data_IF_926790994563
#
_entry.id   IF_926790994563
#
_cell.length_a   1.000
_cell.length_b   1.000
_cell.length_c   1.000
_cell.angle_alpha   90.00
_cell.angle_beta   90.00
_cell.angle_gamma   90.00
#
_symmetry.space_group_name_H-M   'P 1'
#
loop_
_entity.id
_entity.type
_entity.pdbx_description
1 polymer ?
#
# COMPACT_ATOMS: atom_id res chain seq x y z
N UNK A 1 25.03 -2.50 -42.89
CA UNK A 1 24.60 -2.81 -41.25
C UNK A 1 24.59 -1.57 -40.42
N UNK A 2 23.04 -1.60 -40.30
CA UNK A 2 22.56 -0.31 -39.75
C UNK A 2 22.32 -0.94 -38.54
N UNK A 3 23.39 -0.46 -37.67
CA UNK A 3 22.62 -0.29 -35.84
C UNK A 3 21.57 -0.39 -35.83
N UNK A 4 20.83 -0.39 -35.29
CA UNK A 4 19.49 -0.10 -35.06
C UNK A 4 19.33 1.44 -33.81
N UNK A 5 19.71 2.11 -34.00
CA UNK A 5 19.39 3.61 -33.19
C UNK A 5 19.19 3.01 -31.77
N UNK A 6 19.30 2.70 -30.55
CA UNK A 6 19.53 2.90 -29.34
C UNK A 6 17.96 3.52 -29.28
N UNK A 7 16.85 3.69 -29.64
CA UNK A 7 15.95 4.39 -29.83
C UNK A 7 16.15 5.59 -28.91
N UNK A 8 15.94 6.80 -28.80
CA UNK A 8 15.01 7.44 -27.63
C UNK A 8 13.97 6.73 -26.82
N UNK A 9 14.40 6.27 -25.69
CA UNK A 9 13.98 5.43 -24.50
C UNK A 9 12.91 7.55 -24.25
N UNK A 10 11.66 7.70 -24.76
CA UNK A 10 11.09 8.30 -24.19
C UNK A 10 10.81 8.46 -22.63
N UNK A 11 10.53 9.36 -21.73
CA UNK A 11 10.74 9.69 -20.44
C UNK A 11 9.58 8.39 -20.12
N UNK A 12 8.54 8.51 -21.38
CA UNK A 12 7.62 7.76 -21.07
C UNK A 12 7.67 5.97 -20.69
N UNK A 13 8.78 5.62 -22.19
CA UNK A 13 8.99 3.87 -22.22
C UNK A 13 10.58 3.93 -21.08
N UNK A 14 11.32 4.81 -20.27
CA UNK A 14 11.52 4.46 -19.54
C UNK A 14 10.83 4.41 -17.68
N UNK A 15 9.63 5.23 -17.57
CA UNK A 15 9.07 4.98 -16.91
C UNK A 15 8.42 3.42 -16.81
N UNK A 16 7.98 3.05 -17.71
CA UNK A 16 7.47 1.46 -18.08
C UNK A 16 7.98 0.59 -18.08
N UNK A 17 9.32 0.64 -18.19
CA UNK A 17 10.45 -0.59 -18.35
C UNK A 17 10.72 -0.36 -16.47
N UNK A 18 10.98 0.62 -15.39
CA UNK A 18 10.93 0.68 -14.54
C UNK A 18 10.12 0.00 -13.73
N UNK A 19 8.64 0.60 -14.02
CA UNK A 19 7.44 -0.32 -13.62
C UNK A 19 7.53 -1.87 -13.70
N UNK A 20 7.96 -2.20 -14.67
CA UNK A 20 7.74 -3.55 -15.23
C UNK A 20 8.63 -4.49 -13.84
N UNK A 21 9.86 -3.65 -14.34
CA UNK A 21 11.18 -4.12 -13.04
C UNK A 21 11.10 -4.74 -12.17
N UNK A 22 10.01 -3.59 -11.36
CA UNK A 22 9.83 -3.36 -9.71
C UNK A 22 8.83 -4.30 -9.98
N UNK A 23 7.99 -4.90 -10.53
CA UNK A 23 7.07 -5.64 -10.34
C UNK A 23 7.85 -7.22 -10.32
N UNK A 24 8.86 -7.07 -12.03
CA UNK A 24 9.65 -8.42 -11.83
C UNK A 24 10.31 -9.17 -11.20
N UNK A 25 10.73 -8.10 -10.11
CA UNK A 25 11.57 -8.29 -8.59
C UNK A 25 11.02 -9.10 -7.93
N UNK A 26 9.83 -9.40 -7.56
CA UNK A 26 8.69 -9.66 -6.83
C UNK A 26 8.41 -10.81 -7.44
N UNK A 27 7.34 -10.66 -8.90
CA UNK A 27 6.98 -11.90 -9.43
C UNK A 27 7.04 -11.79 -10.52
N UNK A 28 6.70 -13.50 -10.90
CA UNK A 28 6.69 -13.78 -12.64
C UNK A 28 5.44 -13.33 -13.13
N UNK A 29 6.10 -12.39 -14.57
CA UNK A 29 5.35 -12.20 -15.51
C UNK A 29 5.19 -12.65 -16.35
N UNK A 30 4.10 -13.38 -17.53
CA UNK A 30 4.10 -14.08 -18.55
C UNK A 30 4.12 -12.92 -19.37
N UNK A 31 5.13 -12.82 -20.62
CA UNK A 31 4.82 -12.26 -21.65
C UNK A 31 3.85 -11.47 -21.84
N UNK A 32 2.67 -11.39 -22.27
CA UNK A 32 1.44 -11.01 -22.29
C UNK A 32 1.06 -10.57 -20.96
N UNK A 33 0.78 -10.58 -19.83
CA UNK A 33 1.07 -9.96 -18.70
C UNK A 33 1.97 -8.50 -18.54
N UNK A 34 3.17 -8.60 -19.09
CA UNK A 34 3.58 -7.47 -18.83
C UNK A 34 3.80 -6.63 -19.71
N UNK A 35 2.86 -7.20 -21.21
CA UNK A 35 2.81 -6.22 -22.32
C UNK A 35 1.55 -5.25 -22.07
N UNK A 36 0.39 -5.94 -21.05
CA UNK A 36 -0.77 -5.30 -20.52
C UNK A 36 -0.79 -4.44 -19.70
N UNK A 37 0.24 -4.63 -18.84
CA UNK A 37 0.55 -3.80 -17.81
C UNK A 37 1.63 -2.56 -18.03
N UNK A 38 2.29 -2.93 -18.94
CA UNK A 38 3.15 -2.10 -19.93
C UNK A 38 2.15 -0.79 -20.79
N UNK A 39 1.04 -1.44 -21.39
CA UNK A 39 0.31 -0.45 -21.99
C UNK A 39 -0.49 0.57 -21.57
N UNK A 40 -1.10 -0.47 -20.09
CA UNK A 40 -1.97 0.84 -19.18
C UNK A 40 -1.05 1.61 -18.48
N UNK A 41 0.22 1.36 -18.17
CA UNK A 41 0.70 2.31 -17.54
C UNK A 41 1.07 3.54 -18.58
N UNK A 42 1.87 3.03 -19.73
CA UNK A 42 2.12 3.87 -20.82
C UNK A 42 0.70 4.91 -20.89
N UNK A 43 -0.74 4.45 -20.75
CA UNK A 43 -1.79 5.38 -20.54
C UNK A 43 -1.86 6.43 -19.10
N UNK A 44 -1.68 5.52 -18.03
CA UNK A 44 -1.56 6.31 -16.89
C UNK A 44 -0.62 7.27 -16.93
N UNK A 45 0.33 7.11 -17.96
CA UNK A 45 1.71 8.24 -17.61
C UNK A 45 0.96 9.93 -18.60
N UNK A 46 0.67 9.45 -19.55
CA UNK A 46 -0.01 10.68 -20.51
C UNK A 46 -0.86 11.16 -19.96
N UNK A 47 -1.88 10.55 -19.08
CA UNK A 47 -2.66 11.44 -18.16
C UNK A 47 -2.41 12.21 -17.18
N UNK A 48 -1.26 11.07 -16.44
CA UNK A 48 -0.81 12.03 -15.64
C UNK A 48 0.31 13.41 -16.13
N UNK A 49 0.88 13.59 -16.74
CA UNK A 49 1.72 14.33 -17.69
C UNK A 49 0.39 15.72 -18.04
N UNK A 50 -0.57 14.67 -18.34
CA UNK A 50 -1.63 15.94 -18.80
C UNK A 50 -2.03 16.61 -17.70
N UNK A 51 -2.13 15.96 -16.28
CA UNK A 51 -3.09 16.61 -15.26
C UNK A 51 -1.22 17.39 -14.36
N UNK A 52 -0.15 16.94 -15.07
CA UNK A 52 0.53 17.81 -14.36
C UNK A 52 0.87 19.50 -15.08
N UNK A 53 0.85 19.31 -16.60
CA UNK A 53 1.36 20.12 -17.35
C UNK A 53 0.61 20.90 -18.24
N UNK A 54 -0.86 20.66 -18.58
CA UNK A 54 -1.43 21.49 -19.34
C UNK A 54 -2.69 21.67 -18.33
N UNK A 55 -3.05 20.98 -17.30
CA UNK A 55 -4.50 21.47 -16.73
C UNK A 55 -3.97 22.52 -15.93
N UNK A 56 -4.41 23.50 -15.47
CA UNK A 56 -3.96 24.72 -14.86
C UNK A 56 -4.98 24.68 -13.28
N UNK A 57 -6.48 24.57 -13.52
CA UNK A 57 -6.99 24.13 -12.24
C UNK A 57 -6.51 23.19 -11.41
N UNK A 58 -6.25 23.14 -10.44
CA UNK A 58 -6.13 21.92 -9.45
C UNK A 58 -6.80 21.04 -9.31
N UNK A 59 -8.17 21.39 -8.91
CA UNK A 59 -9.25 20.66 -8.70
C UNK A 59 -9.03 19.13 -9.84
N UNK A 60 -9.58 19.81 -11.07
CA UNK A 60 -9.51 18.90 -12.13
C UNK A 60 -8.04 18.16 -12.52
N UNK A 61 -7.14 18.46 -12.08
CA UNK A 61 -5.87 17.92 -12.11
C UNK A 61 -5.90 17.14 -11.06
N UNK A 62 -6.50 17.08 -10.10
CA UNK A 62 -6.30 15.95 -9.19
C UNK A 62 -7.76 14.67 -9.63
N UNK A 63 -8.55 15.57 -10.12
CA UNK A 63 -9.62 14.37 -10.60
C UNK A 63 -8.84 13.70 -11.48
N UNK A 64 -8.09 13.89 -12.66
CA UNK A 64 -7.69 13.27 -13.37
C UNK A 64 -6.71 12.09 -12.87
N UNK A 65 -5.96 12.53 -12.08
CA UNK A 65 -4.70 11.44 -11.27
C UNK A 65 -5.56 10.82 -11.02
N UNK A 66 -6.52 10.93 -10.12
CA UNK A 66 -7.22 9.58 -9.39
C UNK A 66 -8.13 9.03 -10.20
N UNK A 67 -8.39 9.32 -11.15
CA UNK A 67 -9.40 8.19 -12.33
C UNK A 67 -7.70 7.59 -12.73
N UNK A 68 -6.82 8.35 -13.62
CA UNK A 68 -5.98 7.85 -13.74
C UNK A 68 -5.09 6.72 -13.27
N UNK A 69 -5.10 7.04 -11.46
CA UNK A 69 -4.65 5.80 -10.68
C UNK A 69 -5.68 4.40 -11.02
N UNK A 70 -6.90 5.05 -10.37
CA UNK A 70 -7.91 4.04 -10.27
C UNK A 70 -8.05 3.12 -11.91
N UNK A 71 -8.07 3.66 -13.29
CA UNK A 71 -7.90 2.67 -14.04
C UNK A 71 -6.89 1.30 -13.91
N UNK A 72 -5.87 2.54 -13.82
CA UNK A 72 -4.19 1.82 -14.05
C UNK A 72 -4.23 0.32 -12.66
N UNK A 73 -4.58 0.82 -11.76
CA UNK A 73 -4.96 -0.40 -10.26
C UNK A 73 -6.05 -1.36 -10.83
N UNK A 74 -7.26 -1.14 -11.56
CA UNK A 74 -7.97 -2.05 -12.37
C UNK A 74 -7.64 -2.96 -12.98
N UNK A 75 -6.33 -2.39 -14.08
CA UNK A 75 -5.42 -3.50 -14.96
C UNK A 75 -4.58 -4.25 -14.42
N UNK A 76 -3.94 -3.34 -13.50
CA UNK A 76 -3.00 -4.35 -12.37
C UNK A 76 -3.44 -5.30 -11.98
N UNK A 77 -4.87 -5.08 -11.28
CA UNK A 77 -5.08 -6.14 -10.48
C UNK A 77 -6.27 -7.19 -10.95
N UNK A 78 -6.61 -7.19 -12.03
CA UNK A 78 -7.08 -7.84 -13.18
C UNK A 78 -6.41 -8.84 -14.02
N UNK A 79 -4.69 -8.48 -13.95
CA UNK A 79 -4.21 -8.79 -14.77
C UNK A 79 -3.19 -10.12 -13.98
N UNK A 80 -3.08 -9.56 -13.00
CA UNK A 80 -2.43 -10.31 -11.99
C UNK A 80 -3.46 -11.56 -11.22
N UNK A 81 -2.90 -12.99 -11.42
CA UNK A 81 -3.25 -13.86 -10.40
C UNK A 81 -3.21 -13.19 -9.26
N UNK A 82 -4.43 -13.81 -8.54
CA UNK A 82 -4.44 -13.85 -6.85
C UNK A 82 -3.40 -14.01 -6.39
N UNK A 83 -2.53 -14.83 -6.28
CA UNK A 83 -1.01 -15.40 -5.79
C UNK A 83 -0.18 -14.30 -6.03
N UNK A 84 -0.19 -14.10 -7.40
CA UNK A 84 0.76 -12.59 -7.49
C UNK A 84 0.20 -11.18 -7.00
N UNK A 85 -1.00 -11.10 -7.00
CA UNK A 85 -1.37 -9.69 -6.21
C UNK A 85 -0.79 -9.93 -4.85
N UNK A 86 -1.27 -10.50 -4.40
CA UNK A 86 -1.15 -10.65 -3.18
C UNK A 86 0.09 -10.46 -2.36
N UNK A 87 1.28 -11.39 -3.26
CA UNK A 87 3.03 -11.39 -2.71
C UNK A 87 3.14 -9.64 -3.59
N UNK A 88 3.06 -9.17 -4.52
CA UNK A 88 3.44 -8.03 -4.77
C UNK A 88 3.03 -7.26 -3.66
N UNK A 89 2.00 -6.81 -3.47
CA UNK A 89 1.11 -6.31 -1.90
C UNK A 89 1.85 -6.18 -0.68
N UNK A 90 2.23 -7.52 -0.25
CA UNK A 90 2.62 -8.57 0.78
C UNK A 90 4.37 -7.51 0.59
N UNK A 91 5.03 -7.81 -0.56
CA UNK A 91 6.39 -7.51 -0.25
C UNK A 91 6.56 -5.85 -0.68
N UNK A 92 5.76 -5.33 -0.80
CA UNK A 92 5.72 -3.87 -1.28
C UNK A 92 5.81 -3.15 0.10
N UNK A 93 4.71 -4.04 0.67
CA UNK A 93 3.95 -3.62 2.10
C UNK A 93 4.89 -3.73 3.24
N UNK A 94 6.00 -4.66 3.23
CA UNK A 94 6.82 -4.89 4.50
C UNK A 94 6.94 -4.26 4.90
N UNK A 95 7.90 -2.99 4.26
CA UNK A 95 8.70 -2.00 5.22
C UNK A 95 7.51 -1.24 6.28
N UNK A 96 6.32 -0.67 5.69
CA UNK A 96 5.62 0.09 6.44
C UNK A 96 4.78 -0.79 7.48
N UNK A 97 4.37 -1.92 7.24
CA UNK A 97 3.67 -2.67 8.30
C UNK A 97 4.32 -3.19 9.43
N UNK A 98 6.10 -3.56 9.22
CA UNK A 98 6.91 -3.63 9.73
C UNK A 98 7.24 -2.33 11.09
N UNK A 99 7.05 -1.58 10.18
CA UNK A 99 7.37 -0.31 11.14
C UNK A 99 5.65 -0.02 12.36
N UNK A 100 4.79 -0.59 11.62
CA UNK A 100 4.07 -0.24 12.46
C UNK A 100 3.38 -1.00 13.48
N UNK A 101 3.88 -2.03 13.17
CA UNK A 101 3.76 -3.40 14.14
C UNK A 101 4.63 -3.26 15.16
N UNK A 102 6.23 -2.83 14.94
CA UNK A 102 7.13 -2.10 16.14
C UNK A 102 6.56 -1.39 16.87
N UNK A 103 5.91 -0.56 16.31
CA UNK A 103 5.33 0.82 17.19
C UNK A 103 4.32 0.26 17.99
N UNK A 104 3.11 -0.77 17.40
CA UNK A 104 2.36 -1.04 18.33
C UNK A 104 3.05 -2.39 19.23
N UNK A 105 3.95 -2.86 19.05
CA UNK A 105 4.48 -4.46 20.29
C UNK A 105 5.36 -2.68 21.19
N UNK A 106 5.78 -1.55 20.86
CA UNK A 106 6.72 -0.88 21.86
C UNK A 106 5.39 -0.45 22.83
N UNK A 107 4.20 -0.07 22.49
CA UNK A 107 3.31 0.27 23.19
C UNK A 107 3.15 -0.95 24.39
N UNK A 108 3.24 -1.95 24.17
CA UNK A 108 2.31 -3.08 24.90
C UNK A 108 3.81 -3.56 25.74
N UNK A 109 5.10 -3.22 25.47
CA UNK A 109 6.29 -3.22 26.08
C UNK A 109 6.37 -2.16 27.54
N UNK A 110 5.87 -1.19 27.16
CA UNK A 110 5.71 0.05 28.59
C UNK A 110 4.93 -0.13 29.35
N UNK A 111 3.80 -0.89 29.34
CA UNK A 111 2.96 -1.21 30.03
C UNK A 111 3.48 -2.75 30.61
N UNK A 112 3.88 -3.91 29.97
CA UNK A 112 4.06 -4.99 31.10
C UNK A 112 5.43 -5.12 30.43
N UNK A 113 6.14 -6.23 31.07
CA UNK A 113 6.86 -6.71 30.95
C UNK A 113 6.77 -8.36 30.81
N UNK A 114 7.31 -8.53 29.46
CA UNK A 114 7.11 -9.77 28.21
C UNK A 114 8.18 -10.50 28.64
N UNK A 115 8.40 -12.20 27.86
CA UNK A 115 9.49 -12.76 28.24
C UNK A 115 9.26 -12.63 26.44
N UNK A 116 10.83 -12.83 26.19
CA UNK A 116 11.26 -12.85 24.22
C UNK A 116 10.62 -13.80 23.43
N UNK A 117 9.74 -15.23 23.97
CA UNK A 117 8.67 -15.84 23.48
C UNK A 117 7.42 -15.15 23.03
N UNK A 118 6.95 -14.32 24.25
CA UNK A 118 5.57 -13.84 24.24
C UNK A 118 5.59 -12.76 23.76
N UNK A 119 6.66 -11.76 23.22
CA UNK A 119 6.92 -10.99 22.32
C UNK A 119 7.10 -11.06 20.85
N UNK A 120 7.66 -12.47 20.71
CA UNK A 120 7.76 -13.03 19.39
C UNK A 120 5.89 -13.27 18.60
N UNK A 121 5.27 -14.25 19.63
CA UNK A 121 4.16 -14.09 19.41
C UNK A 121 3.48 -13.16 19.31
N UNK A 122 3.14 -12.50 20.27
CA UNK A 122 2.56 -10.78 19.94
C UNK A 122 3.16 -10.03 18.91
N UNK A 123 4.32 -10.27 17.72
CA UNK A 123 4.93 -9.52 17.15
C UNK A 123 4.24 -10.25 16.05
N UNK A 124 4.21 -11.65 15.74
CA UNK A 124 3.93 -12.27 14.72
C UNK A 124 2.00 -11.89 14.10
N UNK A 125 1.07 -11.96 15.75
CA UNK A 125 -0.14 -11.87 15.92
C UNK A 125 -0.56 -10.16 14.90
N UNK A 126 0.14 -9.37 15.71
CA UNK A 126 -0.01 -8.27 15.16
C UNK A 126 0.48 -7.75 13.62
N UNK A 127 1.69 -8.42 13.16
CA UNK A 127 2.41 -8.27 11.99
C UNK A 127 1.43 -9.21 10.89
N UNK A 128 0.53 -10.17 11.14
CA UNK A 128 -0.20 -10.74 10.17
C UNK A 128 -1.52 -10.18 10.19
N UNK A 129 -2.08 -9.71 11.06
CA UNK A 129 -3.54 -8.96 11.04
C UNK A 129 -3.02 -7.81 10.23
N UNK A 130 -1.92 -7.09 10.65
CA UNK A 130 -1.94 -5.71 9.85
C UNK A 130 -1.36 -5.74 8.63
N UNK A 131 -0.87 -6.80 8.25
CA UNK A 131 -0.36 -7.38 6.60
C UNK A 131 -1.58 -7.24 5.98
N UNK A 132 -2.60 -8.11 6.58
CA UNK A 132 -3.86 -8.86 6.39
C UNK A 132 -4.66 -7.67 5.97
N UNK A 133 -4.88 -6.52 6.95
CA UNK A 133 -5.78 -5.31 6.37
C UNK A 133 -5.12 -4.46 5.69
N UNK A 134 -3.88 -4.32 5.54
CA UNK A 134 -2.95 -3.58 4.25
C UNK A 134 -3.30 -4.09 2.88
N UNK A 135 -3.28 -5.73 2.67
CA UNK A 135 -3.75 -6.65 1.90
C UNK A 135 -5.13 -6.18 1.35
N UNK A 136 -6.07 -5.43 1.80
CA UNK A 136 -7.41 -5.19 1.69
C UNK A 136 -7.54 -4.06 1.27
N UNK A 137 -6.82 -2.66 1.91
CA UNK A 137 -7.07 -1.23 1.59
C UNK A 137 -6.15 -1.27 0.17
N UNK A 138 -5.14 -2.42 -0.17
CA UNK A 138 -4.39 -2.24 -1.49
C UNK A 138 -5.17 -2.91 -2.83
N UNK A 139 -5.73 -3.67 -2.35
CA UNK A 139 -6.55 -4.57 -3.52
C UNK A 139 -7.81 -3.91 -3.58
N UNK A 140 -8.56 -3.06 -2.96
CA UNK A 140 -10.19 -2.05 -2.85
C UNK A 140 -9.74 -1.09 -2.55
N UNK A 141 -8.74 -0.37 -3.02
CA UNK A 141 -8.70 0.86 -2.39
C UNK A 141 -9.78 1.73 -3.14
N UNK A 142 -10.10 1.52 -4.35
CA UNK A 142 -10.81 2.36 -4.82
C UNK A 142 -12.09 2.13 -5.31
N UNK A 143 -12.21 0.85 -4.38
CA UNK A 143 -14.03 0.23 -4.13
C UNK A 143 -13.86 0.13 -3.00
N UNK A 144 -14.92 1.60 -2.34
CA UNK A 144 -14.87 1.99 -0.80
C UNK A 144 -15.95 1.20 -0.11
N UNK A 145 -16.82 1.15 -0.91
CA UNK A 145 -17.82 -0.19 -0.25
C UNK A 145 -17.52 -1.68 0.17
N UNK A 146 -16.60 -2.21 -1.21
CA UNK A 146 -15.81 -3.44 -0.81
C UNK A 146 -14.59 -3.31 0.16
N UNK A 147 -13.90 -2.65 0.31
CA UNK A 147 -13.03 -2.06 1.23
C UNK A 147 -13.35 -1.97 2.40
N UNK A 148 -14.72 -0.99 3.26
CA UNK A 148 -15.54 -1.00 3.92
C UNK A 148 -15.82 -2.57 4.59
N UNK A 149 -16.49 -3.39 3.37
CA UNK A 149 -16.84 -5.23 3.94
C UNK A 149 -15.81 -5.61 4.56
N UNK A 150 -14.74 -5.85 3.67
CA UNK A 150 -13.65 -6.78 3.73
C UNK A 150 -13.02 -6.41 5.17
N UNK A 151 -12.68 -4.63 5.47
CA UNK A 151 -12.40 -4.70 6.93
C UNK A 151 -13.63 -5.25 8.11
N UNK A 152 -14.47 -5.28 7.92
CA UNK A 152 -15.20 -5.38 8.67
C UNK A 152 -15.38 -6.60 9.25
N UNK A 153 -15.09 -7.48 7.90
CA UNK A 153 -14.80 -8.79 8.34
C UNK A 153 -13.53 -9.18 8.75
N UNK A 154 -12.50 -8.70 8.98
CA UNK A 154 -11.64 -8.65 9.60
C UNK A 154 -11.25 -8.30 10.78
N UNK A 155 -12.07 -7.05 11.26
CA UNK A 155 -12.13 -6.65 12.61
C UNK A 155 -12.64 -7.72 13.23
N UNK A 156 -13.59 -8.50 13.31
CA UNK A 156 -13.95 -9.87 14.00
C UNK A 156 -12.72 -10.46 14.76
N UNK A 157 -11.25 -11.07 13.34
CA UNK A 157 -10.42 -11.89 13.87
C UNK A 157 -9.25 -10.97 14.49
N UNK A 158 -9.43 -9.46 14.90
CA UNK A 158 -8.24 -8.70 15.30
C UNK A 158 -7.89 -9.42 16.59
N UNK A 159 -5.80 -9.41 16.27
CA UNK A 159 -5.89 -10.24 17.96
C UNK A 159 -6.09 -9.39 19.28
N UNK A 160 -5.63 -10.03 20.13
CA UNK A 160 -6.11 -9.46 21.80
C UNK A 160 -4.59 -8.65 21.93
N UNK A 161 -3.37 -8.34 21.56
CA UNK A 161 -2.22 -8.19 21.53
C UNK A 161 -2.56 -6.29 20.65
N UNK A 162 -3.31 -6.61 19.41
CA UNK A 162 -3.47 -5.54 18.98
C UNK A 162 -4.67 -4.51 19.35
N UNK A 163 -5.31 -5.41 20.28
CA UNK A 163 -6.59 -4.10 20.67
C UNK A 163 -5.87 -3.65 21.88
N UNK A 164 -5.33 -4.27 22.56
CA UNK A 164 -4.80 -4.04 23.99
C UNK A 164 -3.42 -2.75 22.94
N UNK A 165 -2.71 -2.68 22.71
CA UNK A 165 -1.86 -1.74 22.05
C UNK A 165 -2.83 -0.49 21.34
N UNK A 166 -3.71 -0.80 20.88
CA UNK A 166 -4.76 0.47 20.38
C UNK A 166 -5.37 1.15 21.70
N UNK A 167 -5.92 0.59 22.65
CA UNK A 167 -6.09 1.14 23.86
C UNK A 167 -5.14 1.87 24.42
N UNK A 168 -4.20 0.96 25.03
CA UNK A 168 -2.54 1.84 25.03
C UNK A 168 -2.26 3.22 24.48
N UNK A 169 -2.31 3.31 23.06
CA UNK A 169 -2.41 4.49 22.19
C UNK A 169 -3.11 5.43 22.42
N UNK A 170 -4.69 4.74 22.71
CA UNK A 170 -5.48 5.92 22.68
C UNK A 170 -5.61 6.80 24.55
N UNK A 171 -4.77 6.11 25.68
CA UNK A 171 -4.76 6.62 26.86
C UNK A 171 -3.62 7.32 26.71
N UNK A 172 -2.62 7.31 25.75
CA UNK A 172 -1.76 8.25 25.58
C UNK A 172 -2.10 9.48 24.69
N UNK A 173 -3.21 9.40 24.07
CA UNK A 173 -3.53 10.49 22.96
C UNK A 173 -4.25 11.21 23.65
N UNK A 174 -4.90 10.87 24.96
CA UNK A 174 -6.14 11.38 26.01
C UNK A 174 -5.00 11.96 27.03
N UNK A 175 -4.25 11.15 27.54
CA UNK A 175 -2.82 12.25 28.34
C UNK A 175 -2.61 13.16 27.80
N UNK A 176 -2.28 13.25 27.07
CA UNK A 176 -1.23 14.63 26.03
C UNK A 176 -2.73 15.92 25.78
N UNK A 177 -4.03 15.53 25.82
CA UNK A 177 -4.67 16.57 25.48
C UNK A 177 -5.50 16.90 26.98
N UNK A 178 -5.23 16.22 27.89
CA UNK A 178 -5.25 16.50 29.22
C UNK A 178 -4.48 17.59 29.75
N UNK A 179 -3.35 17.15 29.54
CA UNK A 179 -1.83 18.25 29.75
C UNK A 179 -1.88 19.26 28.95
N UNK A 180 -2.32 19.82 28.30
CA UNK A 180 -2.87 20.84 27.14
C UNK A 180 -3.34 21.55 27.20
N UNK A 181 -4.48 21.39 28.64
CA UNK A 181 -5.81 22.31 28.71
C UNK A 181 -5.87 22.89 30.13
N UNK A 182 -4.34 22.30 30.85
CA UNK A 182 -4.15 23.06 32.25
C UNK A 182 -3.25 24.65 32.72
N UNK A 183 -2.96 24.58 30.58
CA UNK A 183 -2.53 26.13 31.31
C UNK A 183 -3.18 27.15 30.98
N UNK A 184 -3.93 27.53 31.39
CA UNK A 184 -4.92 28.82 31.82
C UNK A 184 -4.34 29.91 33.00
#
# INVERSE_FOLDING_TARGET
MTHPHAGNLTSEGQRSDRKILEITKIVKLSNKQEQQIRTAYDAYNVKIDSALYEVKDAKAAARIKYEAGKEFNKTLMATLTESQRNKYIEVTSTPEVEAKTDYKLGLLKEANEYSDLELKLKRKAIFTYLMSEKIVYARDKYDIKKQKENISRLKNLIPKALLESNIREKQKGQGKISNGSINW
#
